data_IF_120532954068
#
_entry.id   IF_120532954068
#
_cell.length_a   1.000
_cell.length_b   1.000
_cell.length_c   1.000
_cell.angle_alpha   90.00
_cell.angle_beta   90.00
_cell.angle_gamma   90.00
#
_symmetry.space_group_name_H-M   'P 1'
#
loop_
_entity.id
_entity.type
_entity.pdbx_description
1 polymer ?
#
# COMPACT_ATOMS: atom_id res chain seq x y z
N UNK A 1 6.27 3.51 -19.91
CA UNK A 1 6.39 3.28 -18.50
C UNK A 1 4.76 3.72 -17.51
N UNK A 2 3.64 3.33 -17.48
CA UNK A 2 2.53 4.05 -16.70
C UNK A 2 1.86 2.86 -15.91
N UNK A 3 1.79 3.88 -14.60
CA UNK A 3 1.04 3.39 -13.34
C UNK A 3 -0.59 3.56 -13.73
N UNK A 4 -1.68 2.69 -14.09
CA UNK A 4 -3.09 3.25 -13.82
C UNK A 4 -3.61 2.72 -12.93
N UNK A 5 -4.78 2.79 -12.52
CA UNK A 5 -6.16 2.56 -11.98
C UNK A 5 -6.39 0.62 -12.24
N UNK A 6 -6.25 0.38 -11.43
CA UNK A 6 -6.70 -1.24 -11.53
C UNK A 6 -8.10 -1.27 -12.10
N UNK A 7 -8.19 -2.44 -12.39
CA UNK A 7 -9.80 -2.79 -12.60
C UNK A 7 -10.03 -4.39 -11.91
N UNK A 8 -11.05 -4.71 -11.99
CA UNK A 8 -11.23 -5.85 -11.62
C UNK A 8 -10.50 -7.37 -12.32
N UNK A 9 -10.24 -6.95 -13.66
CA UNK A 9 -9.91 -8.01 -14.61
C UNK A 9 -8.40 -8.13 -14.47
N UNK A 10 -7.85 -7.06 -13.43
CA UNK A 10 -6.27 -7.00 -13.10
C UNK A 10 -6.18 -8.34 -11.72
N UNK A 11 -7.62 -8.54 -11.05
CA UNK A 11 -7.64 -9.50 -9.85
C UNK A 11 -6.30 -10.45 -9.96
N UNK A 12 -6.19 -11.19 -11.25
CA UNK A 12 -5.38 -12.48 -10.93
C UNK A 12 -3.99 -12.40 -10.88
N UNK A 13 -3.42 -10.81 -11.26
CA UNK A 13 -2.26 -10.46 -11.63
C UNK A 13 -2.09 -9.75 -10.75
N UNK A 14 -2.32 -9.40 -9.62
CA UNK A 14 -2.77 -8.79 -8.34
C UNK A 14 -2.83 -9.70 -7.11
N UNK A 15 -3.18 -10.69 -7.46
CA UNK A 15 -3.47 -11.67 -6.61
C UNK A 15 -1.97 -12.73 -6.55
N UNK A 16 -1.31 -12.98 -7.57
CA UNK A 16 -0.20 -13.81 -7.88
C UNK A 16 1.07 -12.55 -7.78
N UNK A 17 1.37 -11.60 -7.58
CA UNK A 17 2.00 -10.77 -6.98
C UNK A 17 2.26 -10.42 -5.39
N UNK A 18 1.25 -10.80 -5.10
CA UNK A 18 0.43 -10.38 -3.26
C UNK A 18 1.00 -11.96 -3.03
N UNK A 19 0.78 -13.02 -3.65
CA UNK A 19 1.14 -14.53 -3.14
C UNK A 19 2.59 -14.51 -3.08
N UNK A 20 3.34 -13.48 -3.78
CA UNK A 20 4.91 -14.01 -3.71
C UNK A 20 5.40 -13.04 -2.54
N UNK A 21 4.45 -11.96 -2.39
CA UNK A 21 5.18 -11.44 -1.09
C UNK A 21 4.69 -12.16 0.20
N UNK A 22 3.50 -12.73 0.62
CA UNK A 22 3.12 -13.54 1.15
C UNK A 22 3.79 -14.71 1.59
N UNK A 23 4.94 -15.31 0.56
CA UNK A 23 5.71 -16.41 0.26
C UNK A 23 7.18 -16.40 1.04
N UNK A 24 7.76 -14.66 0.52
CA UNK A 24 8.88 -14.18 0.56
C UNK A 24 8.73 -13.95 2.24
N UNK A 25 7.77 -13.93 3.03
CA UNK A 25 7.73 -13.37 4.81
C UNK A 25 8.36 -12.36 5.12
N UNK A 26 8.28 -10.84 4.36
CA UNK A 26 9.11 -10.01 4.03
C UNK A 26 8.15 -8.85 4.46
N UNK A 27 7.38 -8.85 4.17
CA UNK A 27 5.78 -7.43 4.04
C UNK A 27 4.97 -7.96 4.62
N UNK A 28 4.33 -9.25 4.96
CA UNK A 28 2.88 -9.41 5.54
C UNK A 28 2.81 -10.45 6.74
N UNK A 29 1.82 -10.00 7.30
CA UNK A 29 1.69 -11.17 8.63
C UNK A 29 0.63 -12.45 8.02
N UNK A 30 0.41 -11.88 6.78
CA UNK A 30 -0.77 -13.04 6.26
C UNK A 30 0.27 -14.36 5.48
N UNK A 31 -0.57 -15.58 5.55
CA UNK A 31 0.21 -16.50 5.88
C UNK A 31 -0.76 -17.91 5.29
N UNK A 32 -1.94 -17.02 4.40
CA UNK A 32 -3.05 -17.62 3.60
C UNK A 32 -2.74 -16.95 2.04
N UNK A 33 -2.57 -17.79 1.10
CA UNK A 33 -2.24 -17.25 -0.40
C UNK A 33 -3.96 -16.54 -0.60
N UNK A 34 -3.73 -15.74 -1.88
CA UNK A 34 -5.19 -15.40 -2.09
C UNK A 34 -5.39 -16.24 -3.16
N UNK A 35 -6.88 -16.27 -3.56
CA UNK A 35 -7.27 -16.20 -4.86
C UNK A 35 -7.41 -15.02 -6.03
N UNK A 36 -7.83 -15.08 -6.82
CA UNK A 36 -8.10 -13.80 -7.89
C UNK A 36 -9.39 -13.43 -7.16
N UNK A 37 -10.55 -13.79 -6.80
CA UNK A 37 -11.94 -14.29 -6.01
C UNK A 37 -11.84 -12.59 -5.14
N UNK A 38 -10.59 -13.39 -3.97
CA UNK A 38 -10.50 -12.63 -2.66
C UNK A 38 -10.15 -10.99 -3.00
N UNK A 39 -9.05 -11.31 -4.34
CA UNK A 39 -8.47 -9.44 -4.63
C UNK A 39 -9.64 -9.02 -5.09
N UNK A 40 -10.59 -9.87 -5.90
CA UNK A 40 -11.74 -8.64 -6.62
C UNK A 40 -12.47 -8.39 -5.81
N UNK A 41 -12.93 -9.08 -4.90
CA UNK A 41 -13.69 -8.58 -3.45
C UNK A 41 -12.93 -7.03 -2.61
N UNK A 42 -11.75 -6.41 -3.15
CA UNK A 42 -11.34 -5.00 -2.66
C UNK A 42 -11.38 -4.27 -3.65
N UNK A 43 -12.23 -4.21 -4.24
CA UNK A 43 -12.77 -3.23 -5.28
C UNK A 43 -14.16 -2.48 -4.77
N UNK A 44 -13.95 -1.96 -3.83
CA UNK A 44 -15.40 -1.01 -3.47
C UNK A 44 -15.85 -0.03 -3.63
N UNK A 45 -15.18 0.60 -5.06
CA UNK A 45 -15.29 1.93 -5.88
C UNK A 45 -14.71 3.27 -4.98
N UNK A 46 -14.66 2.85 -3.72
CA UNK A 46 -13.91 4.37 -3.05
C UNK A 46 -12.38 4.10 -2.63
N UNK A 47 -12.43 3.33 -2.66
CA UNK A 47 -10.69 3.17 -2.36
C UNK A 47 -9.51 2.80 -3.56
N UNK A 48 -8.97 3.68 -3.79
CA UNK A 48 -8.31 3.38 -5.20
C UNK A 48 -7.09 2.21 -5.23
N UNK A 49 -6.95 1.67 -6.17
CA UNK A 49 -5.79 0.68 -6.67
C UNK A 49 -5.18 0.80 -8.18
N UNK A 50 -4.37 0.57 -7.67
CA UNK A 50 -3.23 0.53 -8.96
C UNK A 50 -2.15 -0.04 -9.08
N UNK A 51 -2.07 -0.15 -10.68
CA UNK A 51 -1.12 -1.52 -11.58
C UNK A 51 0.04 -0.35 -12.44
N UNK A 52 1.14 -1.29 -12.17
CA UNK A 52 2.10 -1.01 -13.03
C UNK A 52 2.39 -1.87 -14.03
N UNK A 53 2.54 -1.46 -15.56
CA UNK A 53 2.76 -2.47 -16.41
C UNK A 53 4.04 -2.63 -17.19
N UNK A 54 4.59 -3.76 -17.20
CA UNK A 54 5.81 -3.77 -18.38
C UNK A 54 4.95 -4.55 -19.59
N UNK A 55 5.50 -4.37 -20.82
CA UNK A 55 4.78 -5.22 -21.82
C UNK A 55 3.77 -5.77 -21.83
N UNK A 56 2.90 -5.15 -21.35
CA UNK A 56 1.38 -5.49 -21.46
C UNK A 56 1.02 -6.56 -20.12
N UNK A 57 2.22 -6.77 -19.03
CA UNK A 57 2.22 -7.81 -17.79
C UNK A 57 1.84 -6.35 -16.53
N UNK A 58 1.35 -6.67 -15.67
CA UNK A 58 0.97 -6.08 -14.68
C UNK A 58 2.35 -6.84 -13.68
N UNK A 59 3.33 -5.86 -13.33
CA UNK A 59 4.61 -6.40 -12.42
C UNK A 59 4.52 -5.14 -11.43
N UNK A 60 3.59 -4.71 -10.85
CA UNK A 60 3.39 -4.06 -9.43
C UNK A 60 2.11 -3.46 -9.21
N UNK A 61 1.88 -3.65 -7.96
CA UNK A 61 0.51 -2.94 -7.26
C UNK A 61 0.56 -2.13 -6.29
N UNK A 62 -0.11 -0.96 -5.52
CA UNK A 62 -0.18 -0.52 -4.44
C UNK A 62 -1.78 -0.38 -4.14
N UNK A 63 -2.55 -0.89 -3.26
CA UNK A 63 -4.15 -1.01 -2.79
C UNK A 63 -4.37 -0.06 -1.69
N UNK A 64 -5.48 0.70 -1.66
CA UNK A 64 -5.71 1.46 -0.75
C UNK A 64 -7.54 0.84 0.66
N UNK A 65 -6.95 0.48 1.88
CA UNK A 65 -8.26 0.25 2.13
C UNK A 65 -8.60 0.95 3.46
N UNK A 66 -10.39 1.18 4.33
CA UNK A 66 -10.18 2.36 5.03
C UNK A 66 -9.79 1.79 6.33
N UNK A 67 -9.22 2.74 6.87
CA UNK A 67 -8.45 2.49 8.41
C UNK A 67 -9.34 1.76 9.53
N UNK A 68 -10.48 2.37 9.76
CA UNK A 68 -11.36 1.83 10.58
C UNK A 68 -13.07 1.88 9.69
N UNK A 69 -13.18 0.73 9.06
CA UNK A 69 -14.25 1.01 8.56
C UNK A 69 -15.61 0.89 9.57
N UNK A 70 -16.72 1.92 8.96
CA UNK A 70 -17.99 2.48 9.51
C UNK A 70 -17.65 3.28 10.79
N UNK A 71 -16.65 4.30 10.55
CA UNK A 71 -16.21 5.35 11.54
C UNK A 71 -16.08 6.49 10.62
N UNK A 72 -17.03 7.29 10.38
CA UNK A 72 -17.26 8.28 9.47
C UNK A 72 -15.77 9.44 9.59
N UNK A 73 -15.51 9.29 10.83
CA UNK A 73 -14.77 10.38 11.36
C UNK A 73 -13.04 10.09 10.53
N UNK A 74 -13.23 8.56 10.09
CA UNK A 74 -12.16 7.80 9.57
C UNK A 74 -12.15 7.89 8.08
N UNK A 75 -13.20 8.71 7.62
CA UNK A 75 -13.21 8.23 6.21
C UNK A 75 -12.07 8.77 5.23
N UNK A 76 -11.83 9.92 5.80
CA UNK A 76 -10.50 10.23 4.83
C UNK A 76 -8.92 9.66 5.02
N UNK A 77 -8.92 8.42 5.86
CA UNK A 77 -7.67 7.75 6.09
C UNK A 77 -7.69 6.40 5.63
N UNK A 78 -6.71 6.25 4.97
CA UNK A 78 -6.87 4.79 4.13
C UNK A 78 -5.38 4.18 4.77
N UNK A 79 -5.59 2.95 4.88
CA UNK A 79 -4.46 2.35 5.13
C UNK A 79 -3.94 1.66 3.49
N UNK A 80 -2.43 1.47 3.38
CA UNK A 80 -1.98 1.02 1.89
C UNK A 80 -0.98 -0.09 2.12
N UNK A 81 -0.87 -0.99 1.02
CA UNK A 81 0.02 -1.86 0.78
C UNK A 81 0.78 -1.54 -0.63
N UNK A 82 2.08 -2.35 -0.55
CA UNK A 82 3.10 -1.67 -2.12
C UNK A 82 3.42 -3.19 -2.22
N UNK A 83 3.40 -4.16 -3.19
CA UNK A 83 3.86 -5.14 -3.97
C UNK A 83 5.01 -5.09 -5.27
N UNK A 84 6.08 -5.45 -5.47
CA UNK A 84 6.43 -5.53 -6.80
C UNK A 84 6.79 -7.21 -7.10
N UNK A 85 6.22 -7.48 -8.38
CA UNK A 85 5.98 -8.40 -8.86
C UNK A 85 7.95 -9.28 -8.61
N UNK A 86 8.26 -10.14 -8.62
CA UNK A 86 9.96 -10.66 -8.02
C UNK A 86 10.85 -10.30 -8.94
N UNK A 87 10.72 -10.81 -10.44
CA UNK A 87 11.49 -10.40 -11.22
C UNK A 87 11.51 -9.08 -11.61
N UNK A 88 10.97 -8.19 -11.13
CA UNK A 88 11.12 -6.22 -11.55
C UNK A 88 10.98 -5.79 -10.19
N UNK A 89 12.02 -6.31 -9.20
CA UNK A 89 12.37 -5.44 -7.67
C UNK A 89 13.67 -4.65 -8.07
N UNK A 90 13.62 -3.50 -8.20
CA UNK A 90 14.73 -2.33 -7.85
C UNK A 90 14.84 -2.12 -9.34
N UNK A 91 13.85 -2.03 -10.23
CA UNK A 91 13.42 -1.18 -11.46
C UNK A 91 12.47 -0.27 -11.22
N UNK A 92 12.40 0.33 -9.93
CA UNK A 92 11.50 1.63 -10.16
C UNK A 92 10.30 1.38 -9.96
N UNK A 93 9.43 0.05 -10.22
CA UNK A 93 7.93 0.22 -10.43
C UNK A 93 7.38 0.37 -8.72
N UNK A 94 7.77 0.34 -7.47
CA UNK A 94 7.43 0.53 -6.47
C UNK A 94 7.20 1.92 -6.38
N UNK A 95 8.08 3.03 -6.65
CA UNK A 95 7.90 4.50 -6.92
C UNK A 95 6.51 4.49 -8.19
N UNK A 96 6.78 4.10 -8.74
CA UNK A 96 5.91 4.30 -9.62
C UNK A 96 4.21 4.49 -9.19
N UNK A 97 3.97 2.73 -8.92
CA UNK A 97 2.51 2.73 -8.04
C UNK A 97 2.83 3.39 -7.15
N UNK A 98 3.22 3.85 -5.93
CA UNK A 98 3.04 4.10 -5.14
C UNK A 98 2.89 6.15 -5.10
N UNK A 99 3.50 6.51 -6.67
CA UNK A 99 3.29 7.98 -7.10
C UNK A 99 1.89 8.06 -7.59
N UNK A 100 1.57 6.94 -8.20
CA UNK A 100 0.02 6.53 -8.50
C UNK A 100 -1.22 6.68 -7.89
N UNK A 101 -0.94 5.53 -6.50
CA UNK A 101 -1.60 5.85 -5.21
C UNK A 101 -2.15 6.70 -4.60
N UNK A 102 -0.74 7.92 -4.74
CA UNK A 102 -0.89 9.16 -3.78
C UNK A 102 -1.93 10.00 -4.53
N UNK A 103 -1.48 10.40 -6.21
CA UNK A 103 -2.40 11.00 -6.69
C UNK A 103 -4.02 11.02 -6.59
N UNK A 104 -4.06 8.94 -7.19
CA UNK A 104 -5.54 8.85 -7.32
C UNK A 104 -6.42 8.72 -5.34
N UNK A 105 -5.48 8.73 -4.72
CA UNK A 105 -5.96 9.01 -3.43
C UNK A 105 -6.67 10.23 -3.15
N UNK A 106 -5.89 11.12 -3.40
CA UNK A 106 -6.01 12.39 -3.44
C UNK A 106 -7.21 12.84 -4.28
N UNK A 107 -6.77 12.44 -5.60
CA UNK A 107 -8.67 12.69 -6.35
C UNK A 107 -9.82 12.12 -5.67
N UNK A 108 -9.74 10.84 -4.74
CA UNK A 108 -11.07 10.16 -3.95
C UNK A 108 -11.25 10.74 -2.67
N UNK A 109 -10.49 12.07 -2.33
CA UNK A 109 -10.76 12.99 -1.46
C UNK A 109 -10.17 12.01 -0.10
N UNK A 110 -9.15 11.47 -0.20
CA UNK A 110 -8.47 10.71 0.91
C UNK A 110 -7.33 11.98 1.44
N UNK A 111 -7.02 11.72 2.80
CA UNK A 111 -6.37 13.28 3.73
C UNK A 111 -5.43 12.73 4.40
N UNK A 112 -5.33 11.10 4.18
CA UNK A 112 -4.36 10.35 5.01
C UNK A 112 -3.99 8.95 4.30
N UNK A 113 -3.09 8.41 3.68
CA UNK A 113 -2.19 7.33 3.63
C UNK A 113 -1.06 6.87 5.27
N UNK A 114 -1.76 5.57 5.48
CA UNK A 114 -0.68 5.19 6.76
C UNK A 114 -0.35 3.86 6.07
N UNK A 115 0.62 2.91 6.92
CA UNK A 115 0.64 1.54 6.77
C UNK A 115 1.74 1.07 7.95
N UNK A 116 1.73 -0.44 7.85
CA UNK A 116 2.96 -0.63 8.36
C UNK A 116 4.17 -1.55 7.55
N UNK A 117 5.14 -1.23 8.12
CA UNK A 117 6.12 -1.80 7.67
C UNK A 117 7.43 -2.62 8.26
N UNK A 118 7.34 -3.80 8.20
CA UNK A 118 8.44 -4.38 8.98
C UNK A 118 9.65 -3.61 9.42
N UNK A 119 10.49 -3.77 10.64
CA UNK A 119 11.82 -2.94 11.11
C UNK A 119 12.61 -3.43 10.36
N UNK A 120 12.46 -4.85 9.80
CA UNK A 120 13.91 -4.86 8.59
C UNK A 120 13.69 -4.95 7.65
N UNK A 121 12.54 -4.60 7.20
CA UNK A 121 12.23 -4.13 5.61
C UNK A 121 13.15 -3.24 5.04
N UNK A 122 13.78 -2.97 4.70
CA UNK A 122 14.90 -1.54 4.50
C UNK A 122 14.50 -1.10 3.10
N UNK A 123 14.04 -1.74 2.11
CA UNK A 123 13.80 -1.69 0.99
C UNK A 123 12.13 -0.89 0.67
N UNK A 124 11.36 -1.29 1.31
CA UNK A 124 10.21 -0.68 2.33
C UNK A 124 10.28 0.56 2.65
N UNK A 125 11.07 0.93 3.87
CA UNK A 125 11.21 2.11 4.18
C UNK A 125 11.92 3.24 3.44
N UNK A 126 13.18 2.44 2.54
CA UNK A 126 13.70 3.61 1.78
C UNK A 126 12.40 3.99 0.78
N UNK A 127 11.95 2.90 0.05
CA UNK A 127 10.87 3.62 -1.17
C UNK A 127 10.06 4.72 -0.35
N UNK A 128 9.41 4.36 1.39
CA UNK A 128 8.59 5.08 1.66
C UNK A 128 9.13 6.61 1.88
N UNK A 129 10.48 6.39 2.77
CA UNK A 129 10.65 8.06 3.18
C UNK A 129 11.29 8.94 1.53
N UNK A 130 11.37 8.15 0.77
CA UNK A 130 11.71 8.89 -0.40
C UNK A 130 10.22 9.27 -1.11
N UNK A 131 9.58 8.94 -1.08
CA UNK A 131 7.80 9.47 -1.16
C UNK A 131 7.45 10.44 -0.53
N UNK A 132 7.87 10.63 0.61
CA UNK A 132 7.32 12.00 1.30
C UNK A 132 6.99 11.21 2.79
N UNK A 133 6.84 9.96 2.98
CA UNK A 133 6.37 9.01 4.29
C UNK A 133 7.13 9.46 5.43
N UNK A 134 6.44 9.58 6.60
CA UNK A 134 6.82 10.29 8.06
C UNK A 134 6.87 8.70 8.83
N UNK A 135 8.04 8.42 9.20
CA UNK A 135 7.72 7.38 10.81
C UNK A 135 7.53 7.99 11.54
N UNK A 136 6.14 7.63 11.99
CA UNK A 136 5.50 7.80 12.93
C UNK A 136 6.09 7.17 14.29
N UNK A 137 6.00 6.05 14.34
CA UNK A 137 6.59 4.81 15.72
C UNK A 137 6.96 3.64 15.31
N UNK A 138 7.26 2.58 16.30
CA UNK A 138 7.57 1.28 16.32
C UNK A 138 6.26 0.75 16.93
N UNK A 139 5.61 -0.28 16.92
CA UNK A 139 4.55 -1.23 17.44
C UNK A 139 5.42 -2.40 17.82
N UNK A 140 6.21 -2.67 18.97
CA UNK A 140 7.35 -3.57 19.33
C UNK A 140 6.34 -4.70 19.32
N UNK A 141 6.83 -5.98 18.88
CA UNK A 141 5.61 -7.57 18.90
C UNK A 141 4.56 -7.47 18.64
N UNK A 142 4.08 -6.59 17.62
CA UNK A 142 2.92 -6.27 16.87
C UNK A 142 1.87 -7.52 16.88
N UNK A 143 2.49 -8.55 16.09
CA UNK A 143 2.01 -10.05 15.93
C UNK A 143 2.96 -11.11 15.71
N UNK A 144 3.00 -12.21 15.30
CA UNK A 144 4.05 -13.42 15.05
C UNK A 144 3.07 -13.37 13.82
N UNK A 145 4.66 -13.94 12.96
CA UNK A 145 4.82 -14.72 11.86
C UNK A 145 5.81 -15.81 11.85
N UNK A 146 5.01 -17.27 11.66
CA UNK A 146 5.88 -18.23 12.03
C UNK A 146 6.38 -18.60 13.15
N UNK A 147 5.64 -18.52 13.86
CA UNK A 147 5.68 -18.48 15.41
C UNK A 147 6.79 -17.30 15.96
N UNK A 148 7.81 -16.50 15.56
CA UNK A 148 8.37 -15.12 15.73
C UNK A 148 7.88 -14.11 15.66
N UNK A 149 7.74 -12.97 16.81
CA UNK A 149 7.56 -12.24 17.32
C UNK A 149 7.94 -10.67 16.13
N UNK A 150 7.18 -9.91 15.34
CA UNK A 150 7.74 -9.34 14.78
C UNK A 150 7.47 -7.74 15.21
N UNK A 151 8.15 -6.47 14.52
CA UNK A 151 7.89 -5.08 15.03
C UNK A 151 7.37 -4.34 13.94
N UNK A 152 6.75 -3.50 13.78
CA UNK A 152 6.25 -3.08 12.90
C UNK A 152 6.72 -1.32 12.61
N UNK A 153 7.03 -0.36 11.60
CA UNK A 153 7.38 1.10 11.86
C UNK A 153 6.41 1.24 11.31
N UNK A 154 4.92 2.51 11.62
CA UNK A 154 4.08 2.98 11.44
C UNK A 154 4.75 4.10 10.48
N UNK A 155 4.45 4.32 8.96
CA UNK A 155 4.40 5.46 8.38
C UNK A 155 3.18 6.33 7.96
N UNK A 156 3.30 7.51 7.81
CA UNK A 156 2.43 8.08 7.43
C UNK A 156 2.39 9.10 6.06
N UNK A 157 1.85 9.44 5.68
CA UNK A 157 2.06 10.55 4.57
C UNK A 157 0.26 12.02 4.62
N UNK A 158 0.68 12.66 4.84
CA UNK A 158 -0.65 13.95 4.81
C UNK A 158 -0.80 14.21 3.08
N UNK A 159 -2.27 14.29 2.48
CA UNK A 159 -2.43 14.70 0.99
C UNK A 159 -3.60 15.56 1.16
N UNK A 160 -3.66 16.01 -0.07
CA UNK A 160 -4.61 17.27 -0.30
C UNK A 160 -4.25 18.34 1.43
N UNK A 161 -5.42 19.31 1.89
CA UNK A 161 -5.70 20.14 2.75
C UNK A 161 -4.80 19.78 3.94
N UNK A 162 -4.95 18.66 4.52
CA UNK A 162 -3.99 18.07 5.38
C UNK A 162 -2.45 18.02 5.45
N UNK A 163 -1.90 18.28 4.28
CA UNK A 163 -0.48 18.48 4.11
C UNK A 163 -0.27 19.86 3.98
N UNK A 164 -1.16 20.83 3.93
CA UNK A 164 -1.19 22.89 4.17
C UNK A 164 -0.81 22.59 5.31
N UNK A 165 0.55 23.00 5.82
CA UNK A 165 0.77 23.97 7.23
C UNK A 165 0.73 25.09 7.15
N UNK A 166 -0.31 25.35 6.36
CA UNK A 166 -0.61 27.09 6.17
C UNK A 166 -1.10 26.98 8.00
N UNK A 167 -1.00 28.29 8.72
CA UNK A 167 -1.34 28.45 9.65
C UNK A 167 -2.59 29.22 9.55
N UNK A 168 -3.83 29.10 9.43
CA UNK A 168 -4.86 30.04 9.45
C UNK A 168 -6.17 29.36 9.12
N UNK A 169 -6.71 27.60 9.12
CA UNK A 169 -8.09 27.26 9.08
C UNK A 169 -8.45 26.97 10.55
N UNK A 170 -8.52 27.17 11.42
CA UNK A 170 -9.48 27.02 12.30
C UNK A 170 -10.64 27.83 12.25
#
# INVERSE_FOLDING_TARGET
MSARLATPSDAASIARIYNEGIQDRVATFETRLRAPEDVAAWFDGTHPIVVAERDGSVVGFADTSAYRPGRECYAGVAEFNVYVDRAHRGEGVGREVMAALVRESEAAGLWKLLSRVFTDNAASQGLLRSMGFAEVGVYRRHARLDGAWRDVVIVERLLGDAADNSPGSA
#
